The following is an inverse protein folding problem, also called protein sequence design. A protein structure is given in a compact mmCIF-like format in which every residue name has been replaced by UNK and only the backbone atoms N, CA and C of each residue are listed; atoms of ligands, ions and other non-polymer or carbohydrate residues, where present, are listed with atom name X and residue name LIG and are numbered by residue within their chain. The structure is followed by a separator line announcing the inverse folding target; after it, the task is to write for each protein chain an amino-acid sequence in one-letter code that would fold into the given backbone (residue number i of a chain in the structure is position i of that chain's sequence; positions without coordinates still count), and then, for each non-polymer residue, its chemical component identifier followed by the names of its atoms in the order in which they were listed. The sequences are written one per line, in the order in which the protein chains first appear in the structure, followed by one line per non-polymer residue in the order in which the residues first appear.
data_IF_665968103579
#
_entry.id   IF_665968103579
#
_cell.length_a   1.000
_cell.length_b   1.000
_cell.length_c   1.000
_cell.angle_alpha   90.00
_cell.angle_beta   90.00
_cell.angle_gamma   90.00
#
_symmetry.space_group_name_H-M   'P 1'
#
loop_
_entity.id
_entity.type
_entity.pdbx_description
1 polymer ?
#
# COMPACT_ATOMS: atom_id res chain seq x y z
N UNK A 1 7.97 -24.71 -14.68
CA UNK A 1 9.03 -23.59 -14.31
C UNK A 1 9.53 -24.37 -13.00
N UNK A 2 11.36 -24.63 -13.15
CA UNK A 2 12.03 -24.99 -12.02
C UNK A 2 13.17 -23.43 -11.79
N UNK A 3 13.43 -22.80 -12.53
CA UNK A 3 13.81 -21.42 -12.30
C UNK A 3 13.23 -20.18 -13.01
N UNK A 4 13.68 -18.89 -12.51
CA UNK A 4 13.32 -17.52 -12.85
C UNK A 4 14.38 -16.74 -13.15
N UNK A 5 14.86 -15.50 -14.16
CA UNK A 5 15.69 -14.64 -14.39
C UNK A 5 15.06 -13.52 -14.62
N UNK A 6 15.72 -12.28 -13.66
CA UNK A 6 15.75 -11.00 -14.09
C UNK A 6 16.41 -10.82 -14.56
N UNK A 7 16.06 -9.66 -15.90
CA UNK A 7 16.80 -8.76 -16.88
C UNK A 7 16.36 -7.38 -16.59
N UNK A 8 16.93 -6.62 -16.14
CA UNK A 8 16.30 -5.50 -15.58
C UNK A 8 16.99 -4.60 -16.15
N UNK A 9 17.11 -3.30 -16.67
CA UNK A 9 17.56 -2.20 -17.06
C UNK A 9 17.52 -1.07 -16.38
N UNK A 10 16.39 -1.07 -15.01
CA UNK A 10 15.75 -0.02 -14.33
C UNK A 10 16.12 -0.73 -12.94
N UNK A 11 15.93 0.63 -11.74
CA UNK A 11 15.65 0.35 -10.02
C UNK A 11 14.37 0.09 -10.19
N UNK A 12 14.34 -0.90 -9.27
CA UNK A 12 12.88 -1.74 -9.13
C UNK A 12 13.06 -1.79 -7.53
N UNK A 13 12.86 -0.73 -6.67
CA UNK A 13 13.71 -0.50 -5.31
C UNK A 13 12.30 -1.27 -4.38
N UNK A 14 12.95 -2.09 -2.94
CA UNK A 14 11.44 -2.90 -2.31
C UNK A 14 11.15 -1.66 -1.93
N UNK A 15 9.96 -2.64 -1.90
CA UNK A 15 8.23 -1.70 -1.10
C UNK A 15 8.65 -2.05 0.65
N UNK A 16 8.20 -0.79 1.24
CA UNK A 16 8.03 -0.58 2.62
C UNK A 16 7.43 -1.64 2.83
N UNK A 17 6.10 -1.66 2.51
CA UNK A 17 4.84 -2.65 2.60
C UNK A 17 4.27 -2.97 1.55
N UNK A 18 3.78 -4.33 1.55
CA UNK A 18 3.33 -5.10 0.01
C UNK A 18 2.15 -6.44 0.52
N UNK A 19 1.54 -6.18 0.43
CA UNK A 19 0.10 -7.11 0.86
C UNK A 19 -0.37 -8.26 -0.41
N UNK A 20 -0.85 -9.49 -0.74
CA UNK A 20 -1.30 -10.08 -0.96
C UNK A 20 -2.63 -10.21 -0.62
N UNK A 21 -3.38 -9.90 -1.00
CA UNK A 21 -5.03 -9.98 -0.33
C UNK A 21 -5.98 -10.55 -1.09
N UNK A 22 -6.28 -11.34 -0.62
CA UNK A 22 -8.38 -11.87 -1.32
C UNK A 22 -7.64 -12.04 -3.22
N UNK A 23 -6.84 -12.68 -3.33
CA UNK A 23 -6.29 -12.89 -4.94
C UNK A 23 -5.16 -13.74 -4.74
N UNK A 24 -5.20 -14.69 -5.94
CA UNK A 24 -4.34 -15.56 -5.94
C UNK A 24 -2.93 -15.19 -6.07
N UNK A 25 -1.90 -15.93 -6.35
CA UNK A 25 -0.18 -15.98 -6.43
C UNK A 25 0.10 -15.27 -8.16
N UNK A 26 -0.95 -16.09 -9.23
CA UNK A 26 -0.99 -15.14 -9.87
C UNK A 26 -1.78 -13.75 -10.20
N UNK A 27 -2.32 -13.68 -9.93
CA UNK A 27 -3.23 -12.48 -9.68
C UNK A 27 -2.00 -11.15 -9.20
N UNK A 28 -1.63 -11.70 -7.86
CA UNK A 28 -0.70 -10.53 -7.30
C UNK A 28 0.45 -10.63 -8.29
N UNK A 29 1.57 -11.81 -8.61
CA UNK A 29 2.48 -11.25 -10.04
C UNK A 29 1.90 -10.53 -10.87
N UNK A 30 1.15 -10.71 -11.79
CA UNK A 30 0.57 -9.51 -12.68
C UNK A 30 0.79 -8.24 -12.54
N UNK A 31 -0.22 -8.40 -11.20
CA UNK A 31 -0.40 -6.93 -11.02
C UNK A 31 0.90 -6.05 -10.21
N UNK A 32 1.91 -7.07 -9.84
CA UNK A 32 3.35 -6.39 -9.46
C UNK A 32 4.23 -6.23 -10.34
N UNK A 33 3.85 -6.92 -11.47
CA UNK A 33 4.66 -6.98 -12.63
C UNK A 33 4.24 -5.54 -13.55
N UNK A 34 2.56 -5.82 -13.38
CA UNK A 34 2.19 -3.91 -14.42
C UNK A 34 2.50 -3.14 -13.65
N UNK A 35 2.66 -3.28 -12.02
CA UNK A 35 2.76 -2.00 -11.80
C UNK A 35 4.81 -1.41 -11.96
N UNK A 36 5.06 -2.25 -11.98
CA UNK A 36 6.74 -2.61 -11.73
C UNK A 36 7.00 -2.10 -13.23
N UNK A 37 6.26 -2.08 -14.20
CA UNK A 37 6.37 -2.35 -15.73
C UNK A 37 7.31 -3.68 -16.43
N UNK A 38 7.18 -4.56 -15.69
CA UNK A 38 7.48 -5.60 -15.85
C UNK A 38 6.84 -6.28 -16.71
N UNK A 39 7.42 -6.92 -17.95
CA UNK A 39 6.81 -8.68 -18.42
C UNK A 39 7.75 -9.79 -18.52
N UNK A 40 7.25 -10.83 -18.43
CA UNK A 40 7.36 -11.95 -18.64
C UNK A 40 7.08 -12.96 -19.89
N UNK A 41 8.18 -14.17 -20.37
CA UNK A 41 7.59 -14.68 -21.06
C UNK A 41 8.75 -16.20 -20.74
N UNK A 42 8.63 -17.26 -21.26
CA UNK A 42 9.13 -18.56 -21.00
C UNK A 42 10.40 -18.87 -22.23
N UNK A 43 11.27 -18.71 -21.57
CA UNK A 43 12.37 -19.20 -22.57
C UNK A 43 12.47 -20.48 -22.44
N UNK A 44 12.33 -21.18 -24.03
CA UNK A 44 12.88 -22.72 -24.07
C UNK A 44 14.18 -22.85 -24.41
N UNK A 45 15.29 -23.47 -23.61
CA UNK A 45 16.13 -24.06 -23.63
C UNK A 45 16.35 -25.03 -24.90
N UNK A 46 17.14 -24.45 -26.04
CA UNK A 46 17.26 -24.92 -27.60
C UNK A 46 17.59 -26.59 -27.27
N UNK A 47 18.11 -26.24 -26.55
CA UNK A 47 19.63 -27.37 -26.14
C UNK A 47 19.16 -28.15 -24.29
N UNK A 48 18.42 -28.27 -24.24
CA UNK A 48 18.07 -28.54 -22.15
C UNK A 48 15.93 -28.87 -22.27
N UNK A 49 15.58 -29.94 -21.58
CA UNK A 49 14.35 -29.67 -21.11
C UNK A 49 14.08 -28.50 -20.10
N UNK A 50 14.74 -27.85 -19.34
CA UNK A 50 15.08 -26.82 -19.04
C UNK A 50 13.95 -25.74 -18.95
N UNK A 51 12.80 -25.23 -18.90
CA UNK A 51 12.02 -23.95 -18.86
C UNK A 51 12.13 -22.84 -17.95
N UNK A 52 12.24 -21.68 -18.05
CA UNK A 52 12.76 -21.00 -17.31
C UNK A 52 11.56 -19.80 -17.94
N UNK A 53 11.67 -18.75 -16.69
CA UNK A 53 10.47 -17.82 -16.92
C UNK A 53 11.32 -16.97 -17.16
N UNK A 54 11.53 -15.63 -17.58
CA UNK A 54 12.39 -14.50 -18.05
C UNK A 54 11.06 -12.93 -17.65
N UNK A 55 11.55 -12.49 -16.85
CA UNK A 55 11.20 -11.34 -16.10
C UNK A 55 12.28 -10.04 -16.68
N UNK A 56 11.71 -9.55 -17.69
CA UNK A 56 11.87 -8.15 -18.57
C UNK A 56 11.51 -6.77 -17.96
N UNK A 57 12.08 -5.69 -17.89
CA UNK A 57 11.70 -4.44 -18.09
C UNK A 57 11.73 -3.46 -19.15
N UNK A 58 12.64 -4.40 -20.31
CA UNK A 58 12.61 -3.44 -21.61
C UNK A 58 12.93 -4.70 -22.95
N UNK A 59 12.36 -4.33 -23.63
CA UNK A 59 12.56 -4.98 -24.91
C UNK A 59 14.30 -5.17 -25.20
N UNK A 60 14.88 -4.66 -24.55
CA UNK A 60 16.47 -5.02 -24.97
C UNK A 60 17.08 -6.06 -24.78
N UNK A 61 16.75 -6.78 -23.87
CA UNK A 61 16.91 -7.92 -22.88
C UNK A 61 16.25 -9.17 -24.01
N UNK A 62 15.50 -8.92 -24.30
CA UNK A 62 14.93 -9.81 -25.81
C UNK A 62 15.81 -10.32 -26.09
N UNK A 63 16.04 -11.70 -26.78
CA UNK A 63 17.11 -12.60 -28.00
C UNK A 63 16.98 -11.97 -29.19
N UNK A 64 18.14 -11.82 -29.73
CA UNK A 64 18.67 -11.29 -30.67
C UNK A 64 17.62 -11.77 -32.04
N UNK A 65 17.11 -10.31 -33.13
CA UNK A 65 16.34 -10.45 -33.77
C UNK A 65 16.81 -11.88 -35.13
N UNK A 66 15.56 -12.13 -35.66
CA UNK A 66 15.79 -13.19 -36.99
C UNK A 66 15.09 -12.90 -38.31
N UNK A 67 15.24 -12.95 -39.43
CA UNK A 67 14.96 -12.59 -40.25
C UNK A 67 13.36 -13.30 -40.80
N UNK A 68 12.83 -12.93 -41.72
CA UNK A 68 11.63 -13.47 -41.79
C UNK A 68 10.63 -12.79 -43.48
N UNK A 69 10.65 -13.71 -44.33
CA UNK A 69 10.01 -12.81 -45.51
C UNK A 69 8.86 -12.65 -45.57
N UNK A 70 8.23 -12.03 -45.86
CA UNK A 70 6.93 -11.96 -46.98
C UNK A 70 6.55 -12.26 -47.89
N UNK A 71 5.34 -13.65 -48.08
CA UNK A 71 5.45 -14.46 -49.04
C UNK A 71 3.66 -14.30 -49.17
N UNK A 72 2.84 -13.81 -49.54
CA UNK A 72 1.44 -14.28 -49.76
C UNK A 72 1.00 -15.14 -50.04
N UNK A 73 2.01 -15.92 -51.44
CA UNK A 73 1.62 -16.83 -52.00
C UNK A 73 1.72 -18.61 -51.10
N UNK A 74 0.26 -18.47 -51.12
CA UNK A 74 0.53 -19.91 -49.66
C UNK A 74 -0.51 -21.29 -50.71
N UNK A 75 -0.35 -20.89 -52.05
CA UNK A 75 -1.19 -21.90 -52.28
C UNK A 75 0.62 -22.99 -53.40
N UNK A 76 1.52 -22.85 -53.74
CA UNK A 76 2.65 -23.75 -54.00
C UNK A 76 3.31 -24.10 -52.51
N UNK A 77 4.33 -25.09 -52.60
CA UNK A 77 4.87 -25.32 -51.51
C UNK A 77 5.79 -24.81 -51.25
N UNK A 78 6.08 -23.99 -50.42
CA UNK A 78 7.04 -22.67 -49.74
C UNK A 78 8.06 -23.74 -49.00
N UNK A 79 9.05 -23.73 -49.45
CA UNK A 79 10.52 -24.67 -47.76
C UNK A 79 10.94 -23.48 -47.59
N UNK A 80 10.55 -22.36 -48.05
CA UNK A 80 10.90 -20.92 -46.98
C UNK A 80 10.07 -20.44 -46.05
N UNK A 81 10.11 -20.79 -44.93
CA UNK A 81 9.64 -20.17 -43.30
C UNK A 81 9.37 -18.61 -43.90
N UNK A 82 7.98 -18.47 -44.25
CA UNK A 82 7.26 -16.82 -44.45
C UNK A 82 6.46 -16.40 -43.56
N UNK A 83 6.21 -15.11 -43.93
CA UNK A 83 5.06 -14.53 -42.97
C UNK A 83 4.01 -14.23 -44.16
N UNK A 84 2.94 -14.93 -44.22
CA UNK A 84 1.64 -15.05 -45.33
C UNK A 84 0.69 -14.15 -45.56
N UNK A 85 0.54 -13.32 -43.94
CA UNK A 85 -0.78 -12.37 -43.55
C UNK A 85 0.31 -11.45 -43.00
N UNK A 86 0.26 -10.17 -43.19
CA UNK A 86 0.40 -9.38 -41.80
C UNK A 86 -0.41 -7.91 -42.05
N UNK A 87 -1.41 -7.48 -41.00
CA UNK A 87 -2.36 -6.53 -41.21
C UNK A 87 -2.10 -5.44 -39.69
N UNK A 88 -1.31 -4.85 -40.19
CA UNK A 88 -1.03 -3.69 -39.32
C UNK A 88 -2.54 -2.89 -39.02
N UNK A 89 -2.65 -2.03 -37.39
CA UNK A 89 -3.73 -1.43 -37.08
C UNK A 89 -2.93 -0.51 -36.15
N UNK A 90 -3.71 0.71 -36.24
CA UNK A 90 -3.35 1.95 -35.29
C UNK A 90 -4.77 2.01 -34.81
N UNK A 91 -4.52 2.84 -33.57
CA UNK A 91 -5.70 2.77 -32.41
C UNK A 91 -5.13 4.22 -31.69
N UNK A 92 -6.17 5.20 -31.62
CA UNK A 92 -6.43 6.09 -30.50
C UNK A 92 -6.34 5.40 -29.02
N UNK A 93 -5.41 6.17 -28.39
CA UNK A 93 -5.08 5.96 -26.88
C UNK A 93 -4.92 6.98 -26.35
N UNK A 94 -4.58 7.01 -24.80
CA UNK A 94 -4.55 8.16 -23.70
C UNK A 94 -3.23 9.16 -24.25
N UNK A 95 -3.22 10.00 -24.09
CA UNK A 95 -1.93 10.90 -24.68
C UNK A 95 -0.78 11.10 -23.58
N UNK A 96 -1.67 11.26 -22.39
CA UNK A 96 -0.70 11.31 -21.00
C UNK A 96 -1.50 10.44 -19.98
N UNK A 97 -0.76 10.44 -19.15
CA UNK A 97 -0.71 9.80 -17.43
C UNK A 97 -0.18 11.17 -16.63
N UNK A 98 -1.37 11.11 -15.39
CA UNK A 98 -1.13 12.06 -14.31
C UNK A 98 -0.95 10.88 -13.42
N UNK A 99 -0.11 11.15 -12.31
CA UNK A 99 -0.56 10.28 -11.61
C UNK A 99 0.39 11.32 -10.38
N UNK A 100 -0.74 10.79 -8.92
CA UNK A 100 -0.51 11.45 -7.88
C UNK A 100 -0.26 11.14 -6.38
N UNK A 101 0.30 11.39 -5.29
CA UNK A 101 0.17 10.67 -4.33
C UNK A 101 0.49 11.56 -3.46
N UNK A 102 0.25 11.06 -1.60
CA UNK A 102 0.66 12.00 -0.62
C UNK A 102 1.27 10.86 0.31
N UNK A 103 2.62 11.80 1.02
CA UNK A 103 3.55 11.45 1.77
C UNK A 103 3.08 12.38 3.29
N UNK A 104 3.00 11.94 4.46
CA UNK A 104 2.88 12.30 5.34
C UNK A 104 4.30 12.77 6.28
N UNK A 105 4.95 12.14 5.38
CA UNK A 105 6.63 12.61 6.07
C UNK A 105 7.38 14.09 5.26
N UNK A 106 6.22 14.18 4.12
CA UNK A 106 6.58 16.02 3.43
C UNK A 106 5.23 16.10 3.10
N UNK A 107 4.18 16.74 3.89
CA UNK A 107 2.79 17.43 2.89
C UNK A 107 3.16 18.11 1.96
N UNK A 108 3.65 18.93 1.81
CA UNK A 108 4.25 20.10 1.14
C UNK A 108 4.54 19.54 -0.42
N UNK A 109 5.62 17.90 -0.64
CA UNK A 109 5.78 18.20 -1.99
C UNK A 109 4.80 17.56 -2.86
N UNK A 110 4.78 18.06 -3.72
CA UNK A 110 3.70 18.05 -5.10
C UNK A 110 2.87 16.91 -4.79
N UNK A 111 4.55 15.48 -5.19
CA UNK A 111 3.87 14.08 -5.34
C UNK A 111 3.19 13.55 -6.18
N UNK A 112 3.00 14.72 -7.55
CA UNK A 112 2.67 14.54 -8.88
C UNK A 112 3.57 14.18 -10.21
N UNK A 113 3.66 13.26 -10.63
CA UNK A 113 4.30 12.84 -12.04
C UNK A 113 3.31 12.87 -13.40
N UNK A 114 4.10 13.19 -14.25
CA UNK A 114 3.45 12.99 -15.82
C UNK A 114 4.13 12.94 -16.44
N UNK A 115 3.28 11.78 -17.86
CA UNK A 115 4.30 11.06 -18.76
C UNK A 115 3.26 11.86 -19.55
N UNK A 116 3.79 12.40 -20.96
CA UNK A 116 3.34 11.84 -21.97
C UNK A 116 3.50 10.88 -22.77
N UNK A 117 2.51 10.01 -23.68
CA UNK A 117 2.53 9.39 -24.75
C UNK A 117 3.84 9.62 -26.28
N UNK A 118 4.46 8.24 -26.40
CA UNK A 118 5.00 8.59 -27.88
C UNK A 118 4.18 8.18 -28.89
N UNK A 119 4.89 8.61 -30.08
CA UNK A 119 4.39 8.32 -31.38
C UNK A 119 2.42 8.33 -31.28
N UNK A 120 2.61 9.98 -31.21
CA UNK A 120 0.92 10.53 -31.45
C UNK A 120 0.73 11.13 -32.15
N UNK A 121 1.12 10.92 -33.75
CA UNK A 121 1.42 11.57 -35.33
C UNK A 121 -0.31 11.63 -35.92
N UNK A 122 -1.06 10.68 -35.49
CA UNK A 122 -2.37 10.49 -35.69
C UNK A 122 -3.24 10.38 -35.12
N UNK A 123 -2.90 11.26 -33.69
CA UNK A 123 -4.12 11.44 -32.29
C UNK A 123 -4.39 12.85 -31.92
N UNK A 124 -5.20 13.27 -31.38
CA UNK A 124 -4.94 14.27 -30.12
C UNK A 124 -4.33 14.10 -29.18
N UNK A 125 -3.91 15.17 -28.69
CA UNK A 125 -3.06 15.43 -27.47
C UNK A 125 -3.96 15.65 -26.05
N UNK A 126 -5.10 14.91 -25.88
CA UNK A 126 -5.73 15.93 -25.35
C UNK A 126 -6.98 14.96 -24.66
N UNK A 127 -6.50 13.39 -24.46
CA UNK A 127 -7.01 12.33 -23.64
C UNK A 127 -5.83 12.21 -22.83
N UNK A 128 -5.85 12.69 -21.25
CA UNK A 128 -5.40 11.95 -19.98
C UNK A 128 -5.73 11.52 -19.21
N UNK A 129 -5.00 10.68 -18.62
CA UNK A 129 -5.75 9.47 -17.70
C UNK A 129 -4.95 10.20 -16.10
N UNK A 130 -5.52 10.63 -15.59
CA UNK A 130 -5.29 10.49 -14.05
C UNK A 130 -5.88 9.58 -12.95
N UNK A 131 -4.91 9.86 -12.10
CA UNK A 131 -5.03 8.27 -11.27
C UNK A 131 -4.34 9.03 -9.72
N UNK A 132 -4.80 8.61 -8.93
CA UNK A 132 -4.62 9.10 -7.40
C UNK A 132 -5.03 8.00 -6.53
N UNK A 133 -4.64 7.21 -6.07
CA UNK A 133 -3.20 7.02 -5.57
C UNK A 133 -2.16 6.40 -6.03
N UNK A 134 -0.92 7.36 -6.70
CA UNK A 134 0.19 7.00 -7.38
C UNK A 134 0.93 5.79 -6.55
N UNK A 135 0.67 5.63 -5.10
CA UNK A 135 2.02 4.63 -4.30
C UNK A 135 2.88 4.77 -4.64
N UNK A 136 3.69 5.84 -4.81
CA UNK A 136 5.47 6.68 -4.43
C UNK A 136 5.09 7.48 -3.21
N UNK A 137 6.54 7.04 -2.62
CA UNK A 137 6.77 8.10 -1.95
C UNK A 137 8.17 9.15 -2.52
N UNK A 138 8.49 9.11 -3.50
CA UNK A 138 10.00 9.59 -3.68
C UNK A 138 9.81 9.89 -5.45
N UNK A 139 10.82 9.90 -6.03
CA UNK A 139 10.69 9.95 -7.26
C UNK A 139 10.84 9.11 -8.46
N UNK A 140 10.86 7.74 -7.32
CA UNK A 140 10.26 6.92 -8.17
C UNK A 140 9.00 6.87 -8.85
N UNK A 141 8.08 7.73 -8.65
CA UNK A 141 6.70 7.88 -9.33
C UNK A 141 7.04 8.20 -10.47
N UNK A 142 7.74 9.00 -11.18
CA UNK A 142 8.02 9.00 -12.56
C UNK A 142 7.99 7.58 -13.81
N UNK A 143 8.79 6.36 -12.84
CA UNK A 143 8.80 5.51 -13.36
C UNK A 143 7.38 4.43 -13.66
N UNK A 144 6.13 4.89 -13.06
CA UNK A 144 5.26 4.47 -12.71
C UNK A 144 4.44 5.06 -13.71
N UNK A 145 4.19 6.43 -13.38
CA UNK A 145 3.75 7.45 -14.66
C UNK A 145 3.91 7.21 -16.05
N UNK A 146 5.42 6.51 -16.35
CA UNK A 146 6.11 5.88 -17.34
C UNK A 146 5.34 4.67 -18.48
N UNK A 147 5.60 3.97 -16.87
CA UNK A 147 4.91 2.59 -17.19
C UNK A 147 3.51 2.00 -17.27
N UNK A 148 2.79 3.21 -16.49
CA UNK A 148 1.39 3.12 -16.96
C UNK A 148 0.61 3.70 -18.46
N UNK A 149 2.29 4.60 -18.72
CA UNK A 149 1.66 5.57 -19.98
C UNK A 149 1.90 4.24 -21.20
N UNK A 150 2.97 3.58 -21.13
CA UNK A 150 3.16 2.39 -21.90
C UNK A 150 2.72 1.29 -21.88
N UNK A 151 1.92 0.87 -20.80
CA UNK A 151 0.98 0.05 -20.29
C UNK A 151 -0.36 0.10 -21.39
N UNK A 152 -1.04 1.45 -20.63
CA UNK A 152 -2.17 2.17 -21.96
C UNK A 152 -2.24 2.35 -23.37
N UNK A 153 -0.61 2.18 -23.79
CA UNK A 153 -0.46 2.73 -25.53
C UNK A 153 0.01 1.07 -25.74
N UNK A 154 0.09 -0.27 -25.19
CA UNK A 154 0.86 -1.23 -25.60
C UNK A 154 0.31 -1.87 -27.13
N UNK A 155 -1.13 -1.35 -26.79
CA UNK A 155 -1.78 -1.93 -28.55
C UNK A 155 -2.19 -0.60 -29.38
N UNK A 156 -1.64 0.78 -28.69
CA UNK A 156 -1.86 1.79 -29.63
C UNK A 156 -1.31 1.57 -31.53
N UNK A 157 0.11 0.40 -31.59
CA UNK A 157 0.01 0.34 -32.90
C UNK A 157 0.87 -1.06 -32.61
N UNK A 158 -0.17 -2.04 -33.77
CA UNK A 158 0.18 -3.42 -33.49
C UNK A 158 -0.11 -3.76 -35.08
N UNK A 159 0.60 -5.06 -35.10
CA UNK A 159 0.47 -5.99 -35.97
C UNK A 159 0.31 -7.40 -36.19
N UNK A 160 -1.01 -8.07 -36.77
CA UNK A 160 -1.15 -9.40 -36.33
C UNK A 160 -1.04 -10.02 -37.95
N UNK A 161 -0.52 -11.25 -37.89
CA UNK A 161 -0.17 -11.97 -39.15
C UNK A 161 -0.23 -13.44 -39.08
N UNK A 162 0.16 -13.89 -39.77
CA UNK A 162 -0.15 -15.25 -40.36
C UNK A 162 1.44 -15.90 -40.56
N UNK A 163 1.77 -16.86 -40.44
CA UNK A 163 3.24 -17.87 -40.77
C UNK A 163 3.16 -19.18 -40.51
N UNK A 164 4.11 -19.73 -40.76
CA UNK A 164 4.04 -21.13 -40.38
C UNK A 164 5.23 -21.41 -39.79
N UNK A 165 6.28 -20.47 -39.35
CA UNK A 165 7.50 -20.59 -38.41
C UNK A 165 6.78 -20.92 -37.04
N UNK A 166 7.00 -22.19 -36.40
CA UNK A 166 6.91 -22.22 -34.69
C UNK A 166 8.42 -21.24 -34.38
N UNK A 167 8.88 -20.17 -34.61
CA UNK A 167 9.78 -19.58 -34.50
C UNK A 167 9.85 -18.20 -33.30
N UNK A 168 8.24 -17.99 -34.13
CA UNK A 168 7.52 -16.91 -33.99
C UNK A 168 6.57 -17.00 -32.42
N UNK A 169 7.60 -16.82 -31.61
CA UNK A 169 6.38 -17.05 -30.14
C UNK A 169 6.94 -15.31 -29.07
N UNK A 170 6.19 -15.21 -28.25
CA UNK A 170 6.10 -14.15 -27.20
C UNK A 170 7.65 -13.76 -26.73
N UNK A 171 8.30 -13.30 -26.73
CA UNK A 171 9.80 -12.83 -26.05
C UNK A 171 10.69 -12.97 -27.38
N UNK A 172 10.22 -13.28 -28.57
CA UNK A 172 10.80 -13.17 -29.56
C UNK A 172 11.09 -11.76 -30.14
N UNK A 173 11.63 -11.08 -31.59
CA UNK A 173 12.17 -10.23 -32.24
C UNK A 173 11.94 -10.71 -33.34
N UNK A 174 11.48 -9.94 -34.64
CA UNK A 174 11.30 -10.29 -35.84
C UNK A 174 11.89 -9.09 -36.99
N UNK A 175 12.32 -9.46 -37.67
CA UNK A 175 12.76 -8.39 -38.64
C UNK A 175 12.43 -8.88 -40.10
N UNK A 176 11.03 -8.38 -40.45
CA UNK A 176 9.74 -8.50 -41.37
C UNK A 176 10.54 -8.22 -42.77
N UNK A 177 10.72 -8.66 -44.13
CA UNK A 177 11.42 -8.24 -45.02
C UNK A 177 10.84 -8.49 -46.42
N UNK A 178 11.19 -7.67 -47.11
CA UNK A 178 9.88 -8.12 -48.32
C UNK A 178 8.64 -7.64 -48.60
N UNK A 179 7.89 -6.91 -48.17
CA UNK A 179 6.76 -6.40 -47.69
C UNK A 179 6.47 -5.49 -48.55
N UNK A 180 5.45 -5.23 -49.55
CA UNK A 180 5.43 -4.07 -50.73
C UNK A 180 5.41 -2.91 -49.45
N UNK A 181 4.94 -2.83 -48.53
CA UNK A 181 4.76 -1.69 -47.74
C UNK A 181 6.38 -1.40 -47.05
N UNK A 182 6.64 -0.30 -47.68
CA UNK A 182 8.50 -0.36 -47.18
C UNK A 182 8.40 -0.07 -45.67
N UNK A 183 7.39 0.67 -44.75
CA UNK A 183 7.41 0.99 -43.49
C UNK A 183 7.17 -0.22 -42.52
N UNK A 184 6.88 -1.22 -43.07
CA UNK A 184 6.57 -2.40 -42.07
C UNK A 184 7.74 -3.39 -42.38
N UNK A 185 8.48 -3.12 -43.03
CA UNK A 185 9.91 -3.84 -42.80
C UNK A 185 10.99 -3.66 -42.43
N UNK A 186 10.65 -3.54 -41.16
CA UNK A 186 11.28 -3.29 -39.79
C UNK A 186 11.28 -4.72 -38.89
N UNK A 187 11.85 -3.82 -37.30
CA UNK A 187 11.72 -4.81 -36.27
C UNK A 187 10.41 -5.27 -35.66
N UNK A 188 10.42 -5.83 -34.92
CA UNK A 188 8.99 -6.24 -34.43
C UNK A 188 8.94 -7.15 -33.26
N UNK A 189 8.37 -7.14 -31.83
CA UNK A 189 8.42 -7.52 -30.73
C UNK A 189 7.35 -8.29 -30.89
N UNK A 190 7.32 -10.20 -30.78
CA UNK A 190 6.13 -11.03 -30.95
C UNK A 190 5.76 -10.86 -29.37
N UNK A 191 4.41 -10.42 -29.27
CA UNK A 191 3.87 -10.46 -27.52
C UNK A 191 2.75 -11.19 -27.74
N UNK A 192 2.34 -12.07 -28.47
CA UNK A 192 1.45 -13.39 -28.66
C UNK A 192 1.56 -14.14 -29.68
N UNK A 193 1.18 -15.17 -29.83
CA UNK A 193 1.41 -16.30 -30.65
C UNK A 193 0.53 -17.42 -30.26
N UNK A 194 -0.40 -17.94 -31.27
CA UNK A 194 -1.49 -18.98 -31.01
C UNK A 194 -0.32 -20.33 -32.20
N UNK A 195 -0.53 -21.40 -32.25
CA UNK A 195 0.00 -22.60 -32.96
C UNK A 195 -1.10 -23.57 -33.34
N UNK A 196 -1.42 -23.77 -34.25
CA UNK A 196 -2.09 -24.94 -34.50
C UNK A 196 -1.55 -25.54 -35.54
N UNK A 197 -1.37 -27.38 -35.21
CA UNK A 197 -0.73 -28.11 -35.96
C UNK A 197 -1.52 -29.37 -36.65
N UNK A 198 -1.46 -30.05 -38.02
CA UNK A 198 -2.44 -31.20 -38.46
C UNK A 198 -1.64 -31.78 -39.02
N UNK A 199 -1.82 -33.21 -38.72
CA UNK A 199 -0.45 -34.02 -39.13
C UNK A 199 -1.96 -35.26 -40.21
N UNK A 200 -2.48 -35.02 -40.84
CA UNK A 200 -3.47 -35.93 -41.85
C UNK A 200 -3.41 -37.24 -42.10
N UNK A 201 -1.66 -37.58 -42.51
CA UNK A 201 -0.97 -38.76 -42.75
C UNK A 201 -0.63 -39.78 -41.81
N UNK A 202 -0.90 -39.16 -40.48
CA UNK A 202 -0.75 -39.87 -39.49
C UNK A 202 -2.30 -41.03 -39.33
N UNK A 203 -3.22 -40.80 -39.79
CA UNK A 203 -4.25 -41.07 -40.54
C UNK A 203 -4.55 -42.60 -41.21
N UNK A 204 -4.12 -43.92 -41.13
CA UNK A 204 -4.21 -44.52 -42.47
C UNK A 204 -5.60 -44.47 -43.31
N UNK A 205 -5.35 -44.10 -44.43
CA UNK A 205 -5.92 -44.40 -46.08
C UNK A 205 -6.46 -42.86 -46.11
N UNK A 206 -5.79 -41.80 -45.45
CA UNK A 206 -5.57 -40.07 -45.72
C UNK A 206 -4.54 -39.78 -46.53
N UNK A 207 -5.10 -39.22 -48.05
CA UNK A 207 -3.84 -39.59 -49.03
C UNK A 207 -4.28 -37.61 -49.54
N UNK A 208 -3.39 -37.04 -50.05
CA UNK A 208 -3.21 -35.78 -50.51
C UNK A 208 -2.91 -34.89 -49.75
N UNK A 209 -2.50 -34.94 -48.32
CA UNK A 209 -2.56 -33.41 -47.66
C UNK A 209 -1.28 -34.27 -46.60
N UNK A 210 -0.23 -32.74 -46.94
CA UNK A 210 0.82 -32.77 -45.55
C UNK A 210 1.05 -32.52 -44.62
N UNK A 211 1.79 -32.40 -43.51
CA UNK A 211 2.08 -32.33 -42.28
C UNK A 211 1.58 -30.43 -42.45
N UNK A 212 0.84 -30.25 -41.74
CA UNK A 212 1.09 -28.54 -41.91
C UNK A 212 1.07 -27.81 -40.39
N UNK A 213 1.71 -26.86 -40.37
CA UNK A 213 1.93 -26.05 -39.02
C UNK A 213 1.26 -24.41 -39.85
N UNK A 214 0.54 -23.94 -38.40
CA UNK A 214 -0.08 -22.59 -39.12
C UNK A 214 0.53 -21.81 -37.67
N UNK A 215 0.93 -20.85 -37.87
CA UNK A 215 0.74 -19.71 -36.33
C UNK A 215 0.19 -18.38 -36.79
N UNK A 216 -0.80 -17.85 -35.82
CA UNK A 216 -1.72 -16.61 -36.01
C UNK A 216 -0.71 -15.92 -34.78
N UNK A 217 -0.09 -14.64 -34.94
CA UNK A 217 0.69 -13.89 -34.22
C UNK A 217 0.48 -12.77 -34.02
N UNK A 218 1.08 -11.86 -32.94
CA UNK A 218 0.57 -10.65 -32.87
C UNK A 218 2.13 -9.63 -32.34
N UNK A 219 2.00 -8.92 -32.91
CA UNK A 219 3.05 -8.01 -32.67
C UNK A 219 3.17 -6.83 -32.29
N UNK A 220 4.27 -5.76 -31.94
CA UNK A 220 4.63 -4.59 -31.90
C UNK A 220 5.66 -4.02 -32.44
N UNK A 221 5.92 -2.63 -32.69
CA UNK A 221 7.08 -2.29 -33.16
C UNK A 221 8.20 -2.42 -31.97
N UNK A 222 9.43 -2.87 -32.85
CA UNK A 222 10.35 -2.93 -31.77
C UNK A 222 11.89 -2.42 -31.14
N UNK A 223 10.72 -0.76 -31.73
CA UNK A 223 11.48 0.66 -31.27
C UNK A 223 10.62 0.82 -29.28
N UNK A 224 9.81 -0.04 -29.15
CA UNK A 224 9.05 0.01 -27.52
C UNK A 224 9.40 -1.13 -27.01
N UNK A 225 9.12 -1.06 -25.92
CA UNK A 225 8.89 -1.90 -25.08
C UNK A 225 7.47 -2.75 -24.91
N UNK A 226 6.56 -3.70 -24.51
CA UNK A 226 5.82 -3.78 -24.50
C UNK A 226 5.15 -3.90 -23.03
N UNK A 227 4.63 -3.23 -22.85
CA UNK A 227 3.78 -3.61 -20.56
C UNK A 227 2.71 -4.04 -20.63
N UNK A 228 2.86 -4.57 -19.83
CA UNK A 228 1.01 -5.18 -19.33
C UNK A 228 0.06 -3.72 -19.46
N UNK A 229 -0.80 -3.52 -19.31
CA UNK A 229 -1.55 -2.98 -18.68
C UNK A 229 -2.40 -3.02 -17.31
N UNK A 230 -1.92 -1.56 -16.86
CA UNK A 230 -2.41 -1.39 -15.48
C UNK A 230 -3.74 -2.13 -15.21
N UNK A 231 -3.56 -2.82 -14.02
CA UNK A 231 -4.56 -4.03 -13.04
C UNK A 231 -5.10 -3.44 -12.03
N UNK A 232 -6.30 -3.21 -11.73
CA UNK A 232 -6.85 -2.84 -10.40
C UNK A 232 -6.48 -3.88 -9.34
N UNK A 233 -6.42 -3.23 -8.21
CA UNK A 233 -5.92 -3.95 -6.73
C UNK A 233 -7.03 -4.34 -6.32
N UNK A 234 -6.88 -5.25 -5.39
CA UNK A 234 -7.92 -6.01 -4.29
C UNK A 234 -8.19 -5.03 -3.21
N UNK A 235 -9.30 -4.79 -3.20
CA UNK A 235 -9.39 -3.65 -2.14
C UNK A 235 -10.02 -4.58 -0.87
N UNK A 236 -9.92 -3.79 0.10
CA UNK A 236 -10.76 -4.24 1.80
C UNK A 236 -11.71 -3.42 1.88
N UNK A 237 -12.59 -4.25 2.16
CA UNK A 237 -13.97 -3.93 1.91
C UNK A 237 -14.19 -2.82 3.19
N UNK A 238 -13.51 -2.78 4.50
CA UNK A 238 -13.74 -2.39 5.82
C UNK A 238 -12.64 -2.52 6.56
N UNK A 239 -13.18 -2.10 7.58
CA UNK A 239 -12.14 -1.95 8.78
C UNK A 239 -11.93 -3.33 9.55
N UNK A 240 -10.99 -3.72 10.00
CA UNK A 240 -10.69 -4.95 10.37
C UNK A 240 -9.68 -4.99 12.03
N UNK A 241 -10.27 -5.76 12.70
CA UNK A 241 -9.47 -5.91 13.85
C UNK A 241 -8.22 -6.40 13.91
N UNK A 242 -6.78 -5.61 14.90
CA UNK A 242 -5.57 -6.17 14.91
C UNK A 242 -5.13 -6.31 15.63
N UNK A 243 -4.02 -6.81 16.35
CA UNK A 243 -3.28 -6.96 17.83
C UNK A 243 -2.05 -5.99 17.53
N UNK A 244 -1.71 -5.33 18.63
CA UNK A 244 -0.34 -3.91 18.48
C UNK A 244 0.63 -5.30 19.34
N UNK A 245 1.78 -5.28 18.31
CA UNK A 245 2.63 -5.94 18.63
C UNK A 245 3.97 -4.89 18.83
N UNK A 246 5.38 -5.81 19.49
CA UNK A 246 6.57 -5.10 19.41
C UNK A 246 7.28 -6.05 19.96
N UNK A 247 8.66 -5.58 20.43
CA UNK A 247 9.81 -6.68 21.07
C UNK A 247 9.19 -7.32 22.32
N UNK A 248 9.38 -8.72 22.36
CA UNK A 248 9.45 -9.39 24.13
C UNK A 248 9.69 -8.73 24.72
N UNK A 249 8.81 -8.28 25.50
CA UNK A 249 9.07 -7.98 27.47
C UNK A 249 8.61 -6.72 27.01
N UNK A 250 8.52 -5.73 25.95
CA UNK A 250 8.01 -4.40 25.55
C UNK A 250 6.50 -3.96 25.98
N UNK A 251 6.04 -2.81 26.44
CA UNK A 251 4.21 -3.02 26.50
C UNK A 251 4.28 -1.57 25.87
N UNK A 252 5.29 -0.68 25.21
CA UNK A 252 4.92 -0.02 24.42
C UNK A 252 6.25 0.73 23.11
N UNK A 253 5.48 -0.16 22.28
CA UNK A 253 6.67 0.79 21.16
C UNK A 253 5.83 1.21 19.90
N UNK A 254 6.84 2.28 19.64
CA UNK A 254 6.19 3.15 18.51
C UNK A 254 7.30 4.04 17.74
N UNK A 255 7.21 4.48 17.32
CA UNK A 255 8.41 5.44 16.38
C UNK A 255 7.97 7.06 16.73
N UNK A 256 8.78 7.83 16.20
CA UNK A 256 9.06 9.19 16.58
C UNK A 256 7.57 9.91 16.08
N UNK A 257 6.72 9.42 15.06
CA UNK A 257 5.30 9.83 14.64
C UNK A 257 4.19 8.77 15.56
N UNK A 258 4.57 8.63 16.38
CA UNK A 258 3.40 7.43 17.56
C UNK A 258 3.30 6.63 16.77
N UNK A 259 3.40 6.04 15.72
CA UNK A 259 3.14 4.98 14.75
C UNK A 259 3.42 3.71 15.76
N UNK A 260 2.42 2.65 15.42
CA UNK A 260 2.16 1.39 16.04
C UNK A 260 2.63 -0.09 15.04
N UNK A 261 3.19 -0.88 15.67
CA UNK A 261 2.96 -2.17 13.89
C UNK A 261 1.71 -3.22 15.08
N UNK A 262 1.75 -3.90 14.07
CA UNK A 262 0.46 -4.75 14.38
C UNK A 262 0.52 -5.92 13.58
N UNK A 263 -0.11 -7.16 14.25
CA UNK A 263 -0.50 -8.57 13.66
C UNK A 263 -2.02 -8.79 13.51
N UNK A 264 -1.89 -8.41 11.94
CA UNK A 264 -3.30 -8.90 11.54
C UNK A 264 -3.95 -10.30 11.62
N UNK A 265 -4.85 -10.61 11.63
CA UNK A 265 -5.19 -12.10 12.04
C UNK A 265 -5.62 -13.03 10.85
N UNK A 266 -5.27 -12.68 9.92
CA UNK A 266 -5.30 -13.35 8.33
C UNK A 266 -3.79 -13.12 8.06
N UNK A 267 -2.77 -12.77 8.94
CA UNK A 267 -1.54 -13.21 8.35
C UNK A 267 -0.72 -14.20 8.77
N UNK A 268 -0.76 -15.64 8.38
CA UNK A 268 -0.31 -16.41 8.67
C UNK A 268 1.29 -16.79 8.81
N UNK A 269 1.99 -15.93 8.27
CA UNK A 269 3.51 -16.37 8.02
C UNK A 269 4.64 -15.15 8.78
N UNK A 270 3.95 -14.51 9.45
CA UNK A 270 5.07 -13.87 10.17
C UNK A 270 4.69 -13.93 11.97
N UNK A 271 5.88 -13.46 12.15
CA UNK A 271 5.35 -13.59 13.82
C UNK A 271 5.11 -12.42 14.20
N UNK A 272 4.79 -12.46 15.40
CA UNK A 272 3.85 -11.57 16.16
C UNK A 272 4.68 -10.86 17.11
N UNK A 273 5.54 -10.36 16.85
CA UNK A 273 6.43 -9.47 17.02
C UNK A 273 7.22 -7.97 16.55
N UNK A 274 8.50 -7.58 16.82
CA UNK A 274 8.54 -6.30 16.23
C UNK A 274 8.52 -6.34 14.86
N UNK A 275 8.32 -7.05 13.78
CA UNK A 275 8.47 -7.63 12.83
C UNK A 275 7.06 -7.71 11.41
N UNK A 276 6.27 -8.10 12.75
CA UNK A 276 4.67 -8.14 12.51
C UNK A 276 4.13 -7.51 11.45
N UNK A 277 4.53 -5.69 11.57
CA UNK A 277 3.46 -5.21 10.14
C UNK A 277 5.31 -3.88 9.64
N UNK A 278 4.34 -3.34 8.55
CA UNK A 278 5.12 -1.78 8.81
C UNK A 278 4.12 -0.98 9.82
N UNK A 279 4.99 0.35 10.27
CA UNK A 279 5.14 1.41 10.89
C UNK A 279 3.41 2.13 10.71
N UNK A 280 2.64 1.67 11.21
CA UNK A 280 0.87 2.28 10.92
C UNK A 280 0.34 3.40 11.95
N UNK A 281 -0.16 4.34 11.02
CA UNK A 281 -0.52 5.69 11.89
C UNK A 281 -1.59 5.89 12.75
N UNK A 282 -1.69 6.41 13.65
CA UNK A 282 -2.98 6.06 14.75
C UNK A 282 -3.46 7.26 14.64
N UNK A 283 -5.16 7.09 14.43
CA UNK A 283 -5.87 8.48 14.40
C UNK A 283 -5.93 8.71 16.20
N UNK A 284 -6.22 9.97 16.60
CA UNK A 284 -5.84 10.48 17.10
C UNK A 284 -7.53 11.78 17.19
N UNK A 285 -8.00 11.89 18.58
CA UNK A 285 -9.25 12.61 18.78
C UNK A 285 -9.22 13.96 18.30
N UNK A 286 -7.38 14.50 18.57
CA UNK A 286 -6.91 15.84 18.33
C UNK A 286 -5.60 15.69 18.16
N UNK A 287 -5.21 16.43 17.23
CA UNK A 287 -3.57 16.22 16.20
C UNK A 287 -3.31 17.69 16.02
N UNK A 288 -2.45 18.79 16.36
CA UNK A 288 -2.06 19.68 16.16
C UNK A 288 -0.65 20.14 16.18
N UNK A 289 -0.08 21.72 15.72
CA UNK A 289 1.70 21.41 15.92
C UNK A 289 1.80 21.81 17.13
N UNK A 290 2.42 20.79 17.70
CA UNK A 290 2.96 20.81 19.14
C UNK A 290 1.88 20.88 19.99
N UNK A 291 0.53 20.10 19.94
CA UNK A 291 -0.70 20.56 21.04
C UNK A 291 -2.14 19.28 20.13
N UNK A 292 -2.68 18.62 21.51
CA UNK A 292 -3.50 17.42 21.05
C UNK A 292 -3.56 16.82 22.63
N UNK A 293 -3.87 15.48 21.51
CA UNK A 293 -4.30 13.97 22.65
C UNK A 293 -3.82 13.43 21.87
N UNK A 294 -2.45 12.97 22.79
CA UNK A 294 -2.20 11.46 21.98
C UNK A 294 -2.19 10.28 23.24
N UNK A 295 -2.29 9.33 22.91
CA UNK A 295 -2.22 7.49 23.37
C UNK A 295 -2.02 7.14 22.69
N UNK A 296 -1.01 6.45 22.92
CA UNK A 296 -0.04 5.16 21.92
C UNK A 296 -0.86 3.95 22.41
N UNK A 297 -0.83 3.24 21.74
CA UNK A 297 -1.51 1.66 21.60
C UNK A 297 -0.57 0.93 22.24
N UNK A 298 -0.78 0.38 23.19
CA UNK A 298 0.08 -0.76 23.71
C UNK A 298 -0.22 -2.28 23.55
N UNK A 299 1.49 -2.47 23.59
CA UNK A 299 1.49 -4.04 23.09
C UNK A 299 0.58 -4.84 23.39
N UNK A 300 -0.25 -5.89 22.79
CA UNK A 300 -1.16 -6.85 23.38
C UNK A 300 -2.47 -6.52 23.30
N UNK A 301 -2.98 -4.77 22.95
CA UNK A 301 -4.01 -4.17 22.95
C UNK A 301 -4.41 -4.45 21.46
N UNK A 302 -5.85 -4.63 21.22
CA UNK A 302 -6.72 -4.75 20.13
C UNK A 302 -7.15 -3.16 19.44
N UNK A 303 -7.17 -3.00 18.15
CA UNK A 303 -7.52 -2.06 17.26
C UNK A 303 -8.03 -2.07 16.73
N UNK A 304 -8.38 -1.68 15.67
CA UNK A 304 -9.67 -1.64 14.22
C UNK A 304 -8.61 -0.50 13.50
N UNK A 305 -7.99 -1.20 12.37
CA UNK A 305 -7.03 -0.74 11.14
C UNK A 305 -8.50 -0.84 9.92
N UNK A 306 -8.43 0.39 9.77
CA UNK A 306 -8.56 0.86 8.32
C UNK A 306 -7.86 0.95 7.22
N UNK A 307 -8.29 1.07 5.86
CA UNK A 307 -7.09 0.99 4.63
C UNK A 307 -7.67 2.12 3.83
N UNK A 308 -6.47 3.13 3.77
CA UNK A 308 -6.72 4.34 2.70
C UNK A 308 -7.42 4.16 1.03
N UNK A 309 -8.22 4.41 0.78
CA UNK A 309 -8.94 3.84 -0.60
C UNK A 309 -8.76 2.61 -0.82
N UNK A 310 -9.12 1.84 0.48
CA UNK A 310 -9.37 0.63 0.57
C UNK A 310 -7.87 -0.09 0.31
N UNK A 311 -6.65 0.45 0.01
CA UNK A 311 -5.76 -0.76 -0.30
C UNK A 311 -5.13 -1.16 0.54
N UNK A 312 -5.38 -2.41 0.75
CA UNK A 312 -4.39 -3.44 2.04
C UNK A 312 -2.74 -2.84 2.49
N UNK A 313 -1.68 -2.25 1.64
CA UNK A 313 -0.57 -1.49 1.72
C UNK A 313 -0.68 -0.21 2.50
N UNK A 314 -2.25 0.56 2.50
CA UNK A 314 -1.82 1.57 3.32
C UNK A 314 -2.77 1.48 4.61
N UNK A 315 -2.30 0.38 5.71
CA UNK A 315 -3.21 0.54 6.94
C UNK A 315 -3.25 1.95 7.30
N UNK A 316 -4.35 2.37 8.50
CA UNK A 316 -4.15 3.26 9.64
C UNK A 316 -4.91 3.04 10.41
N UNK A 317 -5.14 2.99 11.88
CA UNK A 317 -5.60 2.62 12.65
C UNK A 317 -6.41 3.62 13.27
N UNK A 318 -7.78 3.71 13.29
CA UNK A 318 -8.79 4.50 13.36
C UNK A 318 -9.30 4.07 14.43
N UNK A 319 -8.98 3.48 15.80
CA UNK A 319 -9.92 3.03 16.72
C UNK A 319 -8.97 1.94 17.52
N UNK A 320 -9.64 1.76 18.72
CA UNK A 320 -9.84 0.56 19.76
C UNK A 320 -11.13 0.37 20.33
N UNK A 321 -11.04 -1.27 20.43
CA UNK A 321 -11.86 -2.00 21.46
C UNK A 321 -11.18 -2.64 22.53
N UNK A 322 -12.54 -2.79 23.49
CA UNK A 322 -12.20 -3.78 24.60
C UNK A 322 -12.67 -5.20 24.19
N UNK A 323 -12.07 -6.40 24.43
CA UNK A 323 -12.28 -7.12 24.41
C UNK A 323 -12.52 -8.23 25.90
N UNK A 324 -12.74 -9.72 25.50
CA UNK A 324 -12.69 -10.35 27.07
C UNK A 324 -11.38 -9.97 28.14
N UNK A 325 -10.13 -9.75 27.62
CA UNK A 325 -9.05 -10.52 28.02
C UNK A 325 -8.28 -8.26 28.88
N UNK A 326 -8.39 -7.69 27.30
CA UNK A 326 -8.78 -5.78 27.48
C UNK A 326 -10.17 -5.86 28.24
N UNK A 327 -10.86 -5.75 29.40
CA UNK A 327 -12.03 -5.30 30.27
C UNK A 327 -11.74 -3.96 29.99
N UNK A 328 -13.04 -3.24 29.76
CA UNK A 328 -13.00 -1.03 30.08
C UNK A 328 -12.78 -1.14 32.11
N UNK A 329 -12.31 -0.03 32.28
CA UNK A 329 -12.21 0.44 33.55
C UNK A 329 -13.27 0.38 34.60
N UNK A 330 -13.70 0.02 35.55
CA UNK A 330 -14.84 -0.32 36.64
C UNK A 330 -15.52 -1.97 36.54
N UNK A 331 -16.41 -1.98 36.41
CA UNK A 331 -17.67 -3.33 36.33
C UNK A 331 -19.10 -3.03 35.69
N UNK A 332 -18.93 -2.84 34.42
CA UNK A 332 -20.16 -2.84 33.12
C UNK A 332 -20.58 -4.65 33.34
N UNK A 333 -22.03 -3.47 33.30
CA UNK A 333 -22.62 -2.74 33.10
C UNK A 333 -23.33 -1.78 34.87
N UNK A 334 -22.54 -2.39 35.94
CA UNK A 334 -23.11 -1.16 37.57
C UNK A 334 -22.12 -0.03 36.90
N UNK A 335 -21.22 0.23 36.25
CA UNK A 335 -20.54 1.68 36.17
C UNK A 335 -20.98 1.95 35.26
N UNK A 336 -22.46 2.09 34.38
CA UNK A 336 -22.35 2.51 33.18
C UNK A 336 -23.14 4.02 33.04
N UNK A 337 -22.76 4.66 34.54
CA UNK A 337 -22.80 6.26 34.89
C UNK A 337 -21.31 6.89 34.42
N UNK A 338 -20.23 6.23 34.58
CA UNK A 338 -19.31 7.18 34.52
C UNK A 338 -18.61 6.47 33.14
N UNK A 339 -18.13 8.05 33.29
CA UNK A 339 -16.98 8.29 31.95
C UNK A 339 -15.16 8.44 32.69
N UNK A 340 -14.67 7.15 31.80
CA UNK A 340 -12.97 7.26 32.53
C UNK A 340 -12.22 7.56 31.63
N UNK A 341 -11.23 8.14 32.13
CA UNK A 341 -9.96 8.68 31.40
C UNK A 341 -9.06 7.82 32.13
N UNK A 342 -8.37 6.60 32.06
CA UNK A 342 -7.76 5.99 33.10
C UNK A 342 -6.24 5.27 32.39
N UNK A 343 -5.01 5.90 33.07
CA UNK A 343 -3.87 5.29 32.31
C UNK A 343 -3.33 3.89 33.30
N UNK A 344 -2.20 3.59 32.84
CA UNK A 344 -1.55 2.42 33.39
C UNK A 344 -0.14 2.97 33.70
N UNK A 345 0.64 2.69 34.38
CA UNK A 345 1.48 2.84 35.12
C UNK A 345 2.58 1.68 33.79
N UNK A 346 3.53 2.62 33.00
CA UNK A 346 4.61 1.76 32.25
C UNK A 346 5.27 0.73 32.86
N UNK A 347 5.30 -0.24 32.72
CA UNK A 347 5.67 -1.37 33.33
C UNK A 347 5.48 -1.83 34.41
N UNK A 348 4.10 -1.52 35.08
CA UNK A 348 3.67 -1.40 36.76
C UNK A 348 1.95 -1.41 36.62
N UNK A 349 1.97 -1.70 38.01
CA UNK A 349 0.00 -1.48 38.15
C UNK A 349 -0.59 -0.36 38.69
N UNK A 350 0.26 0.26 39.11
CA UNK A 350 -0.69 1.98 39.06
C UNK A 350 -1.46 2.68 37.99
N UNK A 351 -1.87 3.52 38.26
CA UNK A 351 -2.55 4.51 37.17
C UNK A 351 -2.85 5.69 37.75
N UNK A 352 -3.39 6.78 36.82
CA UNK A 352 -3.54 7.91 36.93
C UNK A 352 -5.10 8.28 36.22
N UNK A 353 -5.72 8.74 36.87
CA UNK A 353 -7.65 9.09 36.61
C UNK A 353 -8.10 10.04 36.22
N UNK A 354 -9.03 10.22 35.65
CA UNK A 354 -10.44 11.49 35.54
C UNK A 354 -11.34 10.87 35.19
N UNK A 355 -11.98 10.42 36.29
CA UNK A 355 -13.67 9.96 36.03
C UNK A 355 -14.68 11.14 36.74
N UNK A 356 -15.71 11.04 36.00
CA UNK A 356 -16.79 11.47 36.08
C UNK A 356 -18.25 10.21 36.05
N UNK A 357 -18.89 10.66 37.32
CA UNK A 357 -19.63 9.85 37.53
C UNK A 357 -21.30 10.14 37.35
N UNK A 358 -22.36 10.30 36.81
CA UNK A 358 -23.32 11.13 36.34
C UNK A 358 -24.44 10.13 36.99
N UNK A 359 -24.28 9.44 38.05
CA UNK A 359 -25.52 9.18 38.63
C UNK A 359 -26.26 9.57 39.38
N UNK A 360 -27.01 10.03 39.29
CA UNK A 360 -28.64 11.61 39.60
C UNK A 360 -28.01 11.62 41.41
N UNK A 361 -28.06 12.47 41.80
CA UNK A 361 -28.01 12.60 43.55
C UNK A 361 -26.76 12.43 44.04
N UNK A 362 -25.97 11.87 42.72
CA UNK A 362 -24.43 11.26 43.57
C UNK A 362 -23.53 11.46 42.31
N UNK A 363 -23.65 12.68 42.14
CA UNK A 363 -22.71 13.23 40.74
C UNK A 363 -21.07 13.52 41.16
N UNK A 364 -20.32 12.67 40.66
CA UNK A 364 -18.58 12.91 41.07
C UNK A 364 -17.88 13.08 40.16
N UNK A 365 -17.21 13.83 40.62
CA UNK A 365 -15.48 14.38 39.52
C UNK A 365 -14.53 13.89 40.74
N UNK A 366 -13.85 12.57 40.04
CA UNK A 366 -12.79 11.60 40.77
C UNK A 366 -11.65 12.14 39.85
N UNK A 367 -10.35 12.48 40.74
CA UNK A 367 -9.14 12.87 40.17
C UNK A 367 -8.22 12.39 40.89
N UNK A 368 -7.21 11.20 40.45
CA UNK A 368 -6.20 10.40 41.03
C UNK A 368 -4.80 10.40 39.86
N UNK A 369 -3.96 10.90 41.03
CA UNK A 369 -2.26 10.95 40.85
C UNK A 369 -2.00 9.65 41.59
N UNK A 370 -1.14 9.01 40.41
CA UNK A 370 -0.65 7.74 41.40
C UNK A 370 0.66 7.78 41.98
N UNK A 371 1.43 9.18 41.67
CA UNK A 371 2.51 9.78 42.71
C UNK A 371 2.54 11.37 42.41
N UNK A 372 3.04 12.31 41.49
CA UNK A 372 2.89 13.29 42.34
C UNK A 372 1.67 14.21 41.53
N UNK A 373 0.89 15.47 42.10
CA UNK A 373 0.10 16.28 41.31
C UNK A 373 0.94 17.74 40.95
N UNK A 374 0.80 18.21 40.00
CA UNK A 374 1.54 19.08 40.08
C UNK A 374 0.34 20.37 39.65
N UNK A 375 0.12 21.39 39.80
CA UNK A 375 -0.93 22.34 38.99
C UNK A 375 -0.50 23.70 39.28
N UNK A 376 -0.38 24.15 38.05
CA UNK A 376 0.48 25.39 37.59
C UNK A 376 -1.05 26.86 36.74
N UNK A 377 -1.10 28.11 37.21
CA UNK A 377 -2.16 28.88 37.02
C UNK A 377 -1.53 30.06 36.76
N UNK A 378 -1.46 30.45 35.62
CA UNK A 378 -0.49 31.60 35.20
C UNK A 378 -1.22 32.70 35.39
N UNK A 379 -2.58 32.73 36.29
CA UNK A 379 -3.10 34.11 36.47
C UNK A 379 -4.03 34.05 37.88
N UNK A 380 -5.60 33.86 37.55
CA UNK A 380 -6.33 33.14 39.00
C UNK A 380 -6.93 32.08 39.02
N UNK A 381 -6.50 31.44 40.25
CA UNK A 381 -7.32 30.31 40.90
C UNK A 381 -8.61 30.85 41.41
N UNK A 382 -9.67 30.43 40.80
CA UNK A 382 -10.81 30.53 42.43
C UNK A 382 -11.27 29.08 42.61
N UNK A 383 -11.67 28.72 43.81
CA UNK A 383 -12.45 27.58 43.99
C UNK A 383 -14.00 27.88 45.03
N UNK A 384 -14.60 27.70 44.35
CA UNK A 384 -15.85 27.93 45.74
C UNK A 384 -16.45 26.28 46.02
N UNK A 385 -16.75 25.73 47.03
CA UNK A 385 -17.01 24.55 47.81
C UNK A 385 -18.40 24.83 48.42
N UNK A 386 -20.00 24.76 48.06
CA UNK A 386 -20.89 25.33 48.28
C UNK A 386 -21.55 24.35 49.94
N UNK A 387 -21.11 23.10 50.02
CA UNK A 387 -20.90 22.39 51.57
C UNK A 387 -20.01 22.44 51.68
N UNK A 388 -19.16 21.09 52.17
CA UNK A 388 -18.14 21.30 53.11
C UNK A 388 -16.65 20.99 51.94
N UNK A 389 -15.28 21.55 52.05
CA UNK A 389 -14.01 21.33 51.92
C UNK A 389 -13.16 20.87 53.32
N UNK A 390 -12.95 19.22 52.62
CA UNK A 390 -12.29 18.89 53.50
C UNK A 390 -10.62 18.35 52.62
N UNK A 391 -9.81 18.64 53.20
CA UNK A 391 -8.53 18.30 52.72
C UNK A 391 -7.45 17.56 54.15
N UNK A 392 -6.52 16.90 53.77
CA UNK A 392 -5.79 16.11 54.55
C UNK A 392 -4.15 15.99 54.06
N UNK A 393 -3.44 15.92 54.72
CA UNK A 393 -2.35 16.19 54.39
C UNK A 393 -1.44 15.16 55.30
N UNK A 394 -0.59 14.09 54.80
CA UNK A 394 -0.21 13.25 55.85
C UNK A 394 1.15 13.85 56.16
N UNK A 395 1.91 14.60 55.99
CA UNK A 395 3.65 14.94 56.19
C UNK A 395 3.45 16.62 55.94
N UNK A 396 4.24 17.31 55.57
CA UNK A 396 3.87 18.91 54.70
C UNK A 396 3.47 19.51 54.51
N UNK A 397 2.68 20.75 54.92
CA UNK A 397 2.32 21.36 53.99
C UNK A 397 2.64 22.81 53.84
N UNK A 398 3.49 23.02 52.96
CA UNK A 398 3.73 24.85 52.48
C UNK A 398 2.51 25.40 51.85
N UNK A 399 2.73 26.84 52.35
CA UNK A 399 2.12 27.72 51.31
C UNK A 399 3.17 28.97 51.35
N UNK A 400 2.86 29.55 50.06
CA UNK A 400 4.36 30.58 50.03
C UNK A 400 3.44 31.52 49.23
N UNK A 401 3.49 33.07 50.21
CA UNK A 401 2.55 34.13 49.20
C UNK A 401 3.76 34.97 49.00
N UNK A 402 4.56 35.56 47.74
CA UNK A 402 5.70 36.33 47.61
C UNK A 402 5.16 37.29 47.66
N UNK A 403 3.84 37.95 47.27
CA UNK A 403 3.18 39.27 46.96
C UNK A 403 2.38 39.25 47.17
N UNK A 404 1.08 40.58 47.83
CA UNK A 404 0.32 40.47 48.67
C UNK A 404 -0.25 39.99 50.19
N UNK A 405 -1.27 39.40 50.20
CA UNK A 405 -2.07 39.25 51.41
C UNK A 405 -2.69 37.35 51.61
N UNK A 406 -2.75 37.53 52.82
CA UNK A 406 -3.47 36.10 53.17
C UNK A 406 -4.57 36.93 53.91
N UNK A 407 -5.97 36.78 53.27
CA UNK A 407 -7.13 37.02 54.13
C UNK A 407 -7.80 35.64 54.55
N UNK A 408 -8.15 35.49 55.37
CA UNK A 408 -9.02 34.22 55.94
C UNK A 408 -10.42 34.89 56.39
N UNK A 409 -11.74 34.53 56.32
CA UNK A 409 -12.80 35.27 56.83
C UNK A 409 -13.78 33.90 57.33
N UNK A 410 -14.15 33.70 58.43
CA UNK A 410 -15.34 32.83 58.47
C UNK A 410 -16.48 33.90 59.40
N UNK A 411 -17.14 33.59 58.82
CA UNK A 411 -18.81 34.63 59.10
C UNK A 411 -19.21 33.85 60.45
N UNK A 412 -19.50 32.36 60.60
CA UNK A 412 -20.11 31.94 61.38
C UNK A 412 -19.60 30.97 62.01
N UNK A 413 -18.61 30.89 63.20
CA UNK A 413 -17.93 30.12 63.56
C UNK A 413 -18.71 28.84 64.96
N UNK A 414 -19.13 27.96 65.09
CA UNK A 414 -18.95 26.98 66.55
C UNK A 414 -17.72 26.74 67.14
N UNK A 415 -17.35 27.57 68.41
CA UNK A 415 -16.53 27.61 69.06
C UNK A 415 -15.43 26.57 68.94
N UNK A 416 -14.46 26.23 68.29
CA UNK A 416 -13.28 25.42 68.84
C UNK A 416 -12.08 26.15 68.65
N UNK A 417 -11.46 26.18 69.95
CA UNK A 417 -9.66 26.71 69.53
C UNK A 417 -8.70 26.07 68.64
N UNK A 418 -8.14 26.70 67.47
CA UNK A 418 -6.86 26.58 67.58
C UNK A 418 -6.08 26.69 67.81
N UNK A 419 -5.12 25.96 68.72
CA UNK A 419 -3.75 27.27 69.01
C UNK A 419 -2.66 27.35 67.66
N UNK A 420 -2.39 28.26 66.92
CA UNK A 420 -1.69 28.69 65.71
C UNK A 420 -0.46 29.21 66.73
N UNK A 421 0.70 29.17 66.35
CA UNK A 421 2.07 29.56 67.59
C UNK A 421 2.26 30.10 66.02
N UNK A 422 2.83 30.94 65.74
CA UNK A 422 3.30 32.16 64.67
C UNK A 422 4.55 32.42 65.55
N UNK A 423 5.68 31.71 64.72
CA UNK A 423 7.03 32.11 65.47
C UNK A 423 7.30 32.67 63.94
N UNK A 424 7.53 34.17 63.80
CA UNK A 424 8.05 35.17 63.28
C UNK A 424 9.20 35.08 62.49
#
# INVERSE_FOLDING_TARGET
MTEWSPLFSEPHPSREFCVQYGETDYDFLCRMAAEEGIFFYEEHAYKSTDQSLVLCDTVRHLPESFEIPWNPNTRTEVSTLCISQFRYSAQIRPSSVVTKDYTFKRPDWAGRFEQEGQHQDYQRTQYEVYDYPGRFKSAHGQNFARWQMDGWRNNAETARGMSRSPEIWPGRRIVLTGHPQANLNREWQVVASELHGEQPQAVPGRQGAGTALENHFAVIPADRTWRPQPLLKPLVDGPQSAVVTGPAGEEIFCDEHGRVRVKFNWDRYNPADQDSSCWIRVAQAWAGTGFGHLAIPRVGQEVIVDFLNGDPDQPIIMGRTYHQENRTPGSLPGTKTQMTIRSKTYMGSGFNELKFDDATGREQVYIHAQKNMDTEVLNDRTTTVKHDHRETVKNDQTVTIQEGNRLLTVEKAQDHRSTERVFI
#
